data_IF_329306187153
#
_entry.id   IF_329306187153
#
_cell.length_a   1.000
_cell.length_b   1.000
_cell.length_c   1.000
_cell.angle_alpha   90.00
_cell.angle_beta   90.00
_cell.angle_gamma   90.00
#
_symmetry.space_group_name_H-M   'P 1'
#
loop_
_entity.id
_entity.type
_entity.pdbx_description
1 polymer ?
#
# COMPACT_ATOMS: atom_id res chain seq x y z
N UNK A 1 1.37 -47.65 -12.84
CA UNK A 1 0.27 -46.13 -12.88
C UNK A 1 1.33 -45.28 -12.48
N UNK A 2 1.33 -44.50 -13.85
CA UNK A 2 2.11 -43.41 -14.53
C UNK A 2 1.25 -42.04 -14.37
N UNK A 3 0.97 -41.23 -13.46
CA UNK A 3 0.64 -39.90 -13.35
C UNK A 3 0.94 -39.47 -14.17
N UNK A 4 0.98 -38.53 -15.22
CA UNK A 4 1.10 -37.74 -16.41
C UNK A 4 1.19 -36.40 -15.79
N UNK A 5 2.44 -35.48 -15.32
CA UNK A 5 2.96 -34.37 -15.56
C UNK A 5 2.64 -33.70 -16.32
N UNK A 6 1.87 -33.36 -16.49
CA UNK A 6 1.44 -32.26 -18.11
C UNK A 6 1.38 -30.76 -17.44
N UNK A 7 2.18 -30.08 -17.80
CA UNK A 7 2.29 -28.46 -17.92
C UNK A 7 1.21 -27.80 -17.98
N UNK A 8 1.42 -27.14 -17.07
CA UNK A 8 0.33 -25.48 -16.82
C UNK A 8 1.18 -24.16 -17.66
N UNK A 9 2.65 -24.50 -17.82
CA UNK A 9 2.74 -23.45 -18.65
C UNK A 9 2.47 -23.11 -20.19
N UNK A 10 1.94 -24.72 -20.36
CA UNK A 10 1.00 -24.52 -22.05
C UNK A 10 0.03 -24.15 -21.89
N UNK A 11 -0.62 -23.52 -21.09
CA UNK A 11 -2.25 -22.76 -21.46
C UNK A 11 -2.64 -21.41 -20.87
N UNK A 12 -1.35 -20.72 -20.63
CA UNK A 12 -1.26 -19.73 -20.89
C UNK A 12 -1.16 -18.57 -21.91
N UNK A 13 -0.18 -19.62 -22.89
CA UNK A 13 -0.51 -19.09 -24.43
C UNK A 13 -1.49 -19.44 -25.16
N UNK A 14 -2.49 -19.70 -24.77
CA UNK A 14 -3.63 -19.87 -25.62
C UNK A 14 -4.45 -18.53 -25.46
N UNK A 15 -4.47 -18.14 -24.78
CA UNK A 15 -5.21 -17.33 -24.31
C UNK A 15 -4.74 -15.79 -24.89
N UNK A 16 -3.28 -15.63 -24.84
CA UNK A 16 -3.01 -14.42 -25.85
C UNK A 16 -3.53 -14.21 -27.31
N UNK A 17 -4.20 -15.37 -27.35
CA UNK A 17 -4.49 -14.83 -29.62
C UNK A 17 -5.57 -14.87 -29.36
N UNK A 18 -6.79 -15.08 -28.64
CA UNK A 18 -8.00 -14.30 -29.20
C UNK A 18 -8.50 -13.28 -28.02
N UNK A 19 -7.49 -12.24 -28.04
CA UNK A 19 -7.62 -11.21 -27.56
C UNK A 19 -7.25 -10.68 -29.12
N UNK A 20 -6.46 -10.68 -29.78
CA UNK A 20 -5.94 -9.89 -30.94
C UNK A 20 -7.35 -10.01 -31.85
N UNK A 21 -8.26 -11.35 -31.92
CA UNK A 21 -9.44 -11.19 -32.94
C UNK A 21 -10.30 -9.78 -32.96
N UNK A 22 -10.70 -9.34 -31.56
CA UNK A 22 -12.04 -8.74 -31.11
C UNK A 22 -11.68 -7.07 -31.18
N UNK A 23 -10.03 -6.65 -31.81
CA UNK A 23 -9.73 -5.00 -31.69
C UNK A 23 -10.12 -4.92 -33.47
N UNK A 24 -10.06 -5.61 -34.40
CA UNK A 24 -10.40 -5.64 -35.74
C UNK A 24 -11.45 -4.95 -36.09
N UNK A 25 -12.27 -4.03 -35.87
CA UNK A 25 -13.60 -3.42 -36.39
C UNK A 25 -13.73 -1.88 -36.04
N UNK A 26 -12.66 -1.41 -35.44
CA UNK A 26 -13.13 0.43 -35.28
C UNK A 26 -12.80 0.80 -36.53
N UNK A 27 -13.18 1.40 -37.97
CA UNK A 27 -12.94 1.95 -39.31
C UNK A 27 -12.40 3.51 -38.35
N UNK A 28 -11.10 3.59 -38.84
CA UNK A 28 -11.01 5.23 -38.62
C UNK A 28 -11.21 5.99 -39.59
N UNK A 29 -12.09 6.64 -39.20
CA UNK A 29 -12.40 8.17 -40.37
C UNK A 29 -10.93 8.86 -40.45
N UNK A 30 -10.18 9.29 -41.51
CA UNK A 30 -9.50 10.09 -41.61
C UNK A 30 -10.18 11.52 -41.60
N UNK A 31 -9.65 12.25 -40.96
CA UNK A 31 -9.97 13.71 -40.16
C UNK A 31 -8.70 14.73 -40.51
N UNK A 32 -8.29 14.71 -41.66
CA UNK A 32 -7.38 15.74 -42.44
C UNK A 32 -8.52 16.77 -42.29
N UNK A 33 -8.02 18.34 -41.74
CA UNK A 33 -7.76 19.56 -42.07
C UNK A 33 -7.44 20.52 -40.86
N UNK A 34 -6.10 21.26 -40.85
CA UNK A 34 -6.17 22.06 -41.13
C UNK A 34 -6.48 22.99 -39.65
N UNK A 35 -5.31 23.49 -39.09
CA UNK A 35 -5.16 25.30 -38.85
C UNK A 35 -3.36 25.21 -38.66
N UNK A 36 -3.17 25.75 -39.37
CA UNK A 36 -1.67 26.61 -39.47
C UNK A 36 -2.11 28.26 -38.47
N UNK A 37 -0.70 28.30 -37.99
CA UNK A 37 -0.48 29.58 -37.86
C UNK A 37 -1.02 30.49 -36.82
N UNK A 38 -0.18 30.57 -35.51
CA UNK A 38 0.47 31.62 -34.76
C UNK A 38 1.47 31.71 -34.33
N UNK A 39 2.59 32.37 -35.08
CA UNK A 39 4.05 32.52 -34.58
C UNK A 39 3.95 34.20 -34.16
N UNK A 40 3.90 34.59 -32.85
CA UNK A 40 5.19 36.06 -33.01
C UNK A 40 5.13 35.98 -31.45
N UNK A 41 6.10 36.33 -31.30
CA UNK A 41 7.00 37.43 -29.96
C UNK A 41 6.55 37.35 -28.98
N UNK A 42 7.19 37.18 -27.99
CA UNK A 42 7.85 37.77 -26.50
C UNK A 42 9.47 37.11 -26.25
N UNK A 43 10.22 38.40 -26.58
CA UNK A 43 10.76 39.06 -26.09
C UNK A 43 11.29 39.10 -24.35
N UNK A 44 12.51 38.52 -24.30
CA UNK A 44 13.78 39.29 -23.63
C UNK A 44 13.28 40.02 -22.42
N UNK A 45 13.25 39.67 -21.56
CA UNK A 45 14.54 39.84 -20.49
C UNK A 45 14.28 39.45 -18.52
N UNK A 46 14.95 39.18 -18.30
CA UNK A 46 15.67 39.11 -16.89
C UNK A 46 16.68 37.82 -16.72
N UNK A 47 18.14 38.93 -16.68
CA UNK A 47 19.18 38.59 -15.84
C UNK A 47 18.54 38.49 -14.24
N UNK A 48 18.68 37.34 -13.37
CA UNK A 48 19.07 37.42 -12.54
C UNK A 48 20.32 36.56 -11.54
N UNK A 49 21.40 36.78 -11.51
CA UNK A 49 22.73 36.86 -10.78
C UNK A 49 22.56 35.30 -10.22
N UNK A 50 23.59 34.55 -10.39
CA UNK A 50 24.28 33.18 -9.91
C UNK A 50 25.01 33.92 -8.99
N UNK A 51 24.54 33.75 -7.64
CA UNK A 51 25.67 34.41 -6.79
C UNK A 51 26.17 32.56 -5.79
N UNK A 52 27.28 32.20 -6.35
CA UNK A 52 27.83 31.46 -5.53
C UNK A 52 28.10 31.88 -4.03
N UNK A 53 27.56 31.30 -3.07
CA UNK A 53 27.73 31.31 -1.51
C UNK A 53 28.35 30.19 -1.06
N UNK A 54 29.54 29.98 -0.89
CA UNK A 54 30.47 29.39 0.08
C UNK A 54 29.69 29.05 1.28
N UNK A 55 28.94 28.32 2.06
CA UNK A 55 28.63 28.60 3.29
C UNK A 55 30.48 27.42 4.10
N UNK A 56 30.80 28.52 4.65
CA UNK A 56 32.02 27.61 5.53
C UNK A 56 31.90 27.33 6.88
N UNK A 57 32.08 26.41 6.86
CA UNK A 57 32.08 25.48 8.40
C UNK A 57 33.11 25.87 9.70
N UNK A 58 32.28 26.36 10.61
CA UNK A 58 33.42 26.42 11.24
C UNK A 58 32.51 26.38 13.12
N UNK A 59 33.47 25.77 14.18
CA UNK A 59 32.81 26.10 15.47
C UNK A 59 32.93 27.03 16.41
N UNK A 60 32.21 27.47 17.23
CA UNK A 60 32.69 27.44 19.01
C UNK A 60 31.10 27.64 19.74
N UNK A 61 31.31 26.49 20.74
CA UNK A 61 30.43 27.00 21.95
C UNK A 61 31.04 27.83 22.68
N UNK A 62 30.87 28.60 23.65
CA UNK A 62 30.93 28.86 25.01
C UNK A 62 30.35 28.24 25.94
N UNK A 63 31.31 26.86 27.01
CA UNK A 63 30.51 26.74 28.23
C UNK A 63 30.12 27.85 29.22
N UNK A 64 29.56 27.62 30.02
CA UNK A 64 29.38 28.40 31.65
C UNK A 64 29.22 30.00 31.25
N UNK A 65 28.02 30.18 32.19
CA UNK A 65 27.90 31.23 33.08
C UNK A 65 26.48 31.19 33.57
N UNK A 66 26.63 31.54 35.06
CA UNK A 66 25.58 31.93 36.06
C UNK A 66 24.66 31.34 36.54
N UNK A 67 23.82 30.49 37.33
CA UNK A 67 23.64 31.09 38.52
C UNK A 67 23.00 31.70 38.46
N UNK A 68 21.57 31.88 39.42
CA UNK A 68 20.53 32.06 40.28
C UNK A 68 20.10 33.45 40.34
N UNK A 69 18.54 32.98 39.75
CA UNK A 69 17.68 33.86 40.03
C UNK A 69 16.41 33.30 40.20
N UNK A 70 15.62 32.91 41.38
CA UNK A 70 14.33 33.01 41.46
C UNK A 70 14.25 32.00 42.82
N UNK A 71 14.36 32.69 44.03
CA UNK A 71 13.08 32.40 45.73
C UNK A 71 12.39 33.27 45.73
N UNK A 72 11.27 32.58 44.86
CA UNK A 72 9.74 32.95 45.07
C UNK A 72 8.91 31.82 45.04
N UNK A 73 8.75 31.96 46.88
CA UNK A 73 7.81 31.06 47.27
C UNK A 73 6.64 31.56 46.92
N UNK A 74 6.15 30.85 45.79
CA UNK A 74 4.48 29.70 45.68
C UNK A 74 4.47 28.73 46.39
N UNK A 75 3.24 29.04 47.54
CA UNK A 75 2.60 28.60 48.09
C UNK A 75 1.31 27.42 47.47
N UNK A 76 2.57 26.54 46.81
CA UNK A 76 1.51 25.65 46.89
C UNK A 76 0.80 24.56 47.68
N UNK A 77 -0.38 24.54 47.73
CA UNK A 77 -1.31 23.53 48.56
C UNK A 77 -0.88 21.86 47.50
N UNK A 78 -0.19 21.33 48.30
CA UNK A 78 0.22 20.25 47.88
C UNK A 78 -1.01 19.49 48.16
N UNK A 79 -2.04 19.44 47.57
CA UNK A 79 -3.43 18.43 47.62
C UNK A 79 -2.49 17.05 46.94
N UNK A 80 -1.98 16.27 47.69
CA UNK A 80 -1.76 14.67 47.65
C UNK A 80 -3.04 14.56 46.79
N UNK A 81 -2.70 14.30 45.62
CA UNK A 81 -3.06 13.54 44.27
C UNK A 81 -2.52 12.06 44.66
N UNK A 82 -3.66 11.24 45.53
CA UNK A 82 -3.46 9.87 45.98
C UNK A 82 -2.84 9.17 44.68
N UNK A 83 -1.60 8.66 44.38
CA UNK A 83 -1.08 7.69 42.79
C UNK A 83 -2.01 7.07 42.50
N UNK A 84 -2.75 7.06 41.88
CA UNK A 84 -3.12 6.24 40.85
C UNK A 84 -2.07 4.90 40.95
N UNK A 85 -2.09 4.12 41.38
CA UNK A 85 -1.10 2.61 41.49
C UNK A 85 -0.34 2.16 40.34
N UNK A 86 1.08 2.30 40.14
CA UNK A 86 1.94 1.82 39.36
C UNK A 86 1.46 0.47 38.71
N UNK A 87 0.57 -0.20 38.66
CA UNK A 87 0.10 -1.47 38.76
C UNK A 87 -1.25 -2.18 38.13
N UNK A 88 -2.38 -1.08 37.84
CA UNK A 88 -3.13 -1.28 36.60
C UNK A 88 -3.12 -0.81 35.60
N UNK A 89 -2.19 -1.83 34.83
CA UNK A 89 -2.05 -2.11 33.39
C UNK A 89 -3.71 -1.92 32.83
N UNK A 90 -4.15 -1.02 32.21
CA UNK A 90 -5.43 -1.50 32.02
C UNK A 90 -6.18 -2.81 31.42
N UNK A 91 -6.70 -3.64 31.76
CA UNK A 91 -6.72 -5.59 31.39
C UNK A 91 -6.61 -6.08 30.06
N UNK A 92 -5.65 -5.80 29.98
CA UNK A 92 -5.20 -7.00 28.91
C UNK A 92 -5.52 -7.02 27.38
N UNK A 93 -5.31 -5.67 26.77
CA UNK A 93 -5.17 -5.55 25.71
C UNK A 93 -3.69 -6.62 25.09
N UNK A 94 -3.85 -7.64 24.44
CA UNK A 94 -2.74 -8.35 23.91
C UNK A 94 -2.11 -7.41 22.72
N UNK A 95 -0.69 -6.99 22.64
CA UNK A 95 -0.45 -6.26 21.60
C UNK A 95 -0.40 -7.46 20.00
N UNK A 96 -1.38 -7.24 19.43
CA UNK A 96 -0.70 -7.92 18.25
C UNK A 96 0.37 -7.92 17.87
N UNK A 97 0.55 -9.26 17.26
CA UNK A 97 2.03 -9.48 17.02
C UNK A 97 1.95 -9.67 15.44
N UNK A 98 3.16 -9.69 15.07
CA UNK A 98 3.45 -9.90 13.36
C UNK A 98 3.26 -11.09 13.27
N UNK A 99 3.21 -11.83 11.91
CA UNK A 99 2.73 -13.43 11.68
C UNK A 99 4.34 -13.58 11.15
N UNK A 100 4.84 -14.80 11.69
CA UNK A 100 5.90 -15.59 11.25
C UNK A 100 5.95 -15.46 9.70
N UNK A 101 6.60 -14.99 8.77
CA UNK A 101 6.64 -14.79 7.55
C UNK A 101 6.84 -16.44 6.85
N UNK A 102 6.22 -17.23 6.09
CA UNK A 102 6.18 -18.67 5.51
C UNK A 102 7.33 -18.31 4.39
N UNK A 103 7.83 -18.88 3.78
CA UNK A 103 9.44 -18.38 2.49
C UNK A 103 8.87 -19.52 1.42
N UNK A 104 8.05 -20.69 1.95
CA UNK A 104 7.63 -21.49 1.19
C UNK A 104 6.55 -20.93 0.42
N UNK A 105 5.66 -20.74 1.06
CA UNK A 105 3.98 -19.75 0.35
C UNK A 105 5.01 -18.72 -0.18
N UNK A 106 5.17 -17.82 -0.12
CA UNK A 106 6.08 -16.90 -0.65
C UNK A 106 6.31 -17.66 -1.88
N UNK A 107 7.50 -18.31 -1.82
CA UNK A 107 8.03 -19.12 -3.65
C UNK A 107 6.61 -19.40 -3.97
N UNK A 108 6.14 -19.77 -3.86
CA UNK A 108 4.68 -20.44 -4.51
C UNK A 108 3.91 -19.22 -4.77
N UNK A 109 3.54 -18.26 -4.35
CA UNK A 109 2.76 -17.26 -4.33
C UNK A 109 3.21 -16.25 -5.45
N UNK A 110 4.79 -16.36 -5.54
CA UNK A 110 5.66 -15.19 -6.32
C UNK A 110 6.47 -15.53 -7.13
N UNK A 111 7.38 -16.73 -7.03
CA UNK A 111 8.21 -17.30 -8.06
C UNK A 111 9.31 -17.21 -7.47
N UNK A 112 10.46 -18.07 -7.76
CA UNK A 112 11.94 -17.80 -7.33
C UNK A 112 12.39 -16.34 -7.82
N UNK A 113 12.00 -15.58 -8.59
CA UNK A 113 12.60 -14.39 -8.73
C UNK A 113 12.49 -12.84 -7.83
N UNK A 114 10.96 -13.26 -7.61
CA UNK A 114 10.44 -12.15 -6.97
C UNK A 114 9.83 -12.25 -5.20
N UNK A 115 10.21 -13.40 -4.70
CA UNK A 115 9.75 -14.14 -3.20
C UNK A 115 10.97 -13.06 -1.84
N UNK A 116 11.93 -13.01 -2.84
CA UNK A 116 13.29 -12.71 -1.80
C UNK A 116 12.51 -10.98 -1.67
N UNK A 117 12.02 -10.30 -2.93
CA UNK A 117 12.41 -8.66 -2.77
C UNK A 117 10.72 -8.56 -1.37
N UNK A 118 9.36 -9.83 -1.95
CA UNK A 118 8.42 -9.33 -0.92
C UNK A 118 8.96 -9.63 0.21
N UNK A 119 9.85 -10.61 0.70
CA UNK A 119 10.02 -11.35 2.05
C UNK A 119 10.77 -9.72 2.44
N UNK A 120 11.27 -9.25 1.87
CA UNK A 120 12.37 -8.08 2.81
C UNK A 120 11.47 -6.78 2.83
N UNK A 121 10.21 -6.51 2.04
CA UNK A 121 9.24 -5.51 2.42
C UNK A 121 8.53 -5.94 3.44
N UNK A 122 8.42 -7.21 3.48
CA UNK A 122 7.36 -7.99 5.04
C UNK A 122 8.51 -7.84 6.40
N UNK A 123 9.74 -7.97 5.95
CA UNK A 123 10.38 -7.72 7.38
C UNK A 123 10.84 -6.46 7.43
N UNK A 124 9.96 -5.44 6.80
CA UNK A 124 10.60 -3.69 7.69
C UNK A 124 10.88 -3.12 6.21
N UNK A 125 11.56 -3.29 5.17
CA UNK A 125 12.77 -2.73 4.35
C UNK A 125 11.76 -1.55 3.27
N UNK A 126 12.16 -0.56 3.16
CA UNK A 126 10.92 -0.13 2.05
C UNK A 126 10.91 -0.85 0.75
N UNK A 127 9.82 -0.82 0.18
CA UNK A 127 9.12 -1.52 -1.41
C UNK A 127 10.02 -0.49 -2.48
N UNK A 128 10.81 -0.72 -3.47
CA UNK A 128 11.18 0.14 -4.29
C UNK A 128 10.49 0.38 -5.27
N UNK A 129 9.03 0.12 -5.69
CA UNK A 129 8.20 -0.21 -6.22
C UNK A 129 6.89 -0.55 -5.65
N UNK A 130 6.27 0.30 -6.90
CA UNK A 130 4.41 0.54 -6.07
C UNK A 130 3.97 -1.49 -5.98
N UNK A 131 4.08 -1.95 -7.27
CA UNK A 131 3.99 -3.48 -7.24
C UNK A 131 4.73 -4.27 -6.08
N UNK A 132 5.78 -4.13 -5.69
CA UNK A 132 6.38 -4.66 -4.88
C UNK A 132 5.43 -4.34 -2.92
N UNK A 133 4.88 -3.55 -3.12
CA UNK A 133 4.39 -3.01 -2.21
C UNK A 133 2.97 -4.01 -2.24
N UNK A 134 2.26 -4.28 -3.27
CA UNK A 134 0.64 -4.55 -3.59
C UNK A 134 1.47 -5.92 -3.55
N UNK A 135 2.41 -6.77 -4.30
CA UNK A 135 2.87 -8.09 -3.32
C UNK A 135 2.95 -8.40 -2.18
N UNK A 136 3.53 -7.33 -1.16
CA UNK A 136 3.91 -7.90 0.01
C UNK A 136 2.58 -7.44 0.75
N UNK A 137 1.42 -6.87 0.73
CA UNK A 137 -0.10 -6.25 1.02
C UNK A 137 -0.74 -7.91 0.71
N UNK A 138 -0.36 -8.35 -0.35
CA UNK A 138 -1.01 -9.72 -0.88
C UNK A 138 -0.76 -10.86 -0.07
N UNK A 139 0.74 -11.06 -0.12
CA UNK A 139 1.07 -12.31 1.23
C UNK A 139 0.93 -11.93 2.55
N UNK A 140 0.56 -10.35 2.74
CA UNK A 140 -0.14 -9.97 4.42
C UNK A 140 -1.35 -10.77 4.22
N UNK A 141 -1.99 -10.60 3.30
CA UNK A 141 -3.42 -10.61 3.46
C UNK A 141 -3.68 -12.58 3.62
N UNK A 142 -3.07 -13.37 2.45
CA UNK A 142 -2.60 -14.38 2.76
C UNK A 142 -2.57 -15.14 3.86
N UNK A 143 -0.91 -14.51 4.70
CA UNK A 143 -0.65 -15.20 5.86
C UNK A 143 -1.65 -14.50 6.95
N UNK A 144 -3.04 -13.45 6.65
CA UNK A 144 -3.49 -12.70 7.87
C UNK A 144 -2.95 -12.02 8.83
N UNK A 145 -2.42 -11.20 8.48
CA UNK A 145 -1.45 -10.14 9.11
C UNK A 145 -1.84 -8.87 8.69
N UNK A 146 -2.83 -8.63 10.46
CA UNK A 146 -3.34 -7.30 9.76
C UNK A 146 -2.49 -6.43 10.74
N UNK A 147 -1.05 -6.37 11.23
CA UNK A 147 -0.83 -5.26 11.75
C UNK A 147 0.10 -4.93 10.02
N UNK A 148 0.98 -5.57 9.39
CA UNK A 148 1.37 -5.25 8.32
C UNK A 148 0.66 -4.37 7.59
N UNK A 149 -0.57 -5.02 6.84
CA UNK A 149 -1.73 -4.23 6.55
C UNK A 149 -1.67 -2.78 7.06
N UNK A 150 -2.29 -2.91 8.26
CA UNK A 150 -2.59 -1.24 8.91
C UNK A 150 -1.36 -0.46 8.68
N UNK A 151 0.18 -0.89 9.13
CA UNK A 151 1.12 -0.03 8.74
C UNK A 151 1.19 0.49 7.25
N UNK A 152 0.97 -0.64 6.06
CA UNK A 152 1.52 0.05 4.65
C UNK A 152 0.21 0.75 4.01
N UNK A 153 -0.99 1.08 4.78
CA UNK A 153 -2.26 1.89 4.61
C UNK A 153 -2.20 3.09 4.60
N UNK A 154 -3.11 4.07 4.60
CA UNK A 154 -3.67 5.18 4.85
C UNK A 154 -5.21 5.06 4.53
N UNK A 155 -5.90 5.51 5.66
CA UNK A 155 -7.10 5.20 6.33
C UNK A 155 -8.07 6.74 6.85
N UNK A 156 -8.47 6.89 6.78
CA UNK A 156 -9.02 8.69 6.70
C UNK A 156 -10.40 8.21 8.33
N UNK A 157 -10.61 7.32 8.17
CA UNK A 157 -11.49 6.79 9.15
C UNK A 157 -11.10 6.26 10.44
N UNK A 158 -10.08 5.73 10.23
CA UNK A 158 -9.23 4.86 11.17
C UNK A 158 -7.83 5.48 11.05
N UNK A 159 -7.50 6.58 12.15
CA UNK A 159 -6.74 7.74 12.07
C UNK A 159 -5.57 6.96 12.81
N UNK A 160 -5.73 5.54 13.77
CA UNK A 160 -4.34 5.19 14.55
C UNK A 160 -4.49 3.65 13.95
N UNK A 161 -2.64 3.37 13.71
CA UNK A 161 -2.44 1.56 13.05
C UNK A 161 -3.23 0.46 14.58
N UNK A 162 -3.71 1.05 15.49
CA UNK A 162 -4.43 0.07 16.44
C UNK A 162 -6.25 -0.15 16.06
N UNK A 163 -6.25 1.01 15.82
CA UNK A 163 -8.00 0.93 14.88
C UNK A 163 -7.74 -0.06 13.56
N UNK A 164 -7.26 0.34 12.94
CA UNK A 164 -6.26 -0.22 11.28
C UNK A 164 -6.42 -1.56 10.99
N UNK A 165 -5.48 -2.09 12.33
CA UNK A 165 -5.00 -3.19 12.77
C UNK A 165 -6.14 -4.18 13.02
N UNK A 166 -6.99 -3.60 13.81
CA UNK A 166 -8.19 -4.38 14.25
C UNK A 166 -9.30 -4.32 13.15
N UNK A 167 -9.77 -3.59 12.16
CA UNK A 167 -10.12 -3.53 10.92
C UNK A 167 -9.53 -4.84 10.18
N UNK A 168 -8.58 -4.28 10.42
CA UNK A 168 -7.96 -6.04 9.34
C UNK A 168 -8.53 -7.07 9.93
N UNK A 169 -8.18 -7.29 11.00
CA UNK A 169 -7.72 -8.50 11.95
C UNK A 169 -9.13 -8.84 11.79
N UNK A 170 -10.57 -8.33 11.81
CA UNK A 170 -12.02 -8.29 11.44
C UNK A 170 -12.20 -9.35 10.55
N UNK A 171 -11.44 -8.14 9.27
CA UNK A 171 -11.89 -8.63 7.72
C UNK A 171 -11.18 -10.11 8.01
N UNK A 172 -10.03 -10.44 8.45
CA UNK A 172 -9.63 -11.79 8.40
C UNK A 172 -10.29 -12.83 8.89
N UNK A 173 -11.29 -12.15 9.97
CA UNK A 173 -12.13 -12.92 11.00
C UNK A 173 -10.83 -13.39 12.09
N UNK A 174 -10.18 -13.21 12.48
CA UNK A 174 -9.36 -13.35 14.00
C UNK A 174 -9.94 -12.68 14.94
N UNK A 175 -10.48 -11.37 14.60
CA UNK A 175 -11.29 -10.64 15.96
C UNK A 175 -12.89 -10.66 15.48
N UNK A 176 -13.67 -10.97 16.61
CA UNK A 176 -15.73 -10.24 16.30
C UNK A 176 -15.75 -8.92 16.37
N UNK A 177 -16.63 -8.51 15.33
CA UNK A 177 -16.86 -7.39 14.48
C UNK A 177 -18.11 -6.86 16.01
N UNK A 178 -17.88 -5.35 16.38
CA UNK A 178 -18.25 -4.95 17.18
C UNK A 178 -18.77 -4.06 16.49
N UNK A 179 -20.58 -3.42 17.22
CA UNK A 179 -21.70 -2.31 16.76
C UNK A 179 -20.89 -0.97 16.08
N UNK A 180 -19.38 -0.90 16.57
CA UNK A 180 -19.10 0.57 16.68
C UNK A 180 -18.40 0.23 14.71
N UNK A 181 -18.00 -1.02 14.58
CA UNK A 181 -16.96 -1.43 13.31
C UNK A 181 -18.28 -0.90 11.65
N UNK A 182 -17.77 0.02 10.92
CA UNK A 182 -17.90 -0.15 9.73
C UNK A 182 -18.74 -1.80 8.86
N UNK A 183 -19.51 -1.70 8.16
CA UNK A 183 -19.81 -2.75 7.47
C UNK A 183 -18.54 -3.32 6.32
N UNK A 184 -18.19 -4.51 6.63
CA UNK A 184 -17.09 -5.18 6.01
C UNK A 184 -17.23 -5.24 4.55
N UNK A 185 -18.43 -5.29 4.25
CA UNK A 185 -18.88 -4.97 2.31
C UNK A 185 -18.48 -6.11 1.92
N UNK A 186 -17.75 -6.34 0.65
CA UNK A 186 -17.30 -7.38 0.15
C UNK A 186 -15.73 -7.80 0.94
N UNK A 187 -15.18 -6.95 1.45
CA UNK A 187 -13.95 -7.03 1.96
C UNK A 187 -13.60 -8.60 2.59
N UNK A 188 -14.98 -9.21 3.56
CA UNK A 188 -14.52 -10.39 3.96
C UNK A 188 -14.42 -11.47 2.88
N UNK A 189 -14.70 -11.42 1.47
CA UNK A 189 -14.24 -12.54 0.74
C UNK A 189 -12.23 -11.94 0.66
N UNK A 190 -11.76 -11.27 1.16
CA UNK A 190 -10.29 -11.63 1.21
C UNK A 190 -9.91 -12.53 2.27
N UNK A 191 -10.99 -13.26 2.58
CA UNK A 191 -10.34 -14.73 3.52
C UNK A 191 -9.76 -15.72 3.12
N UNK A 192 -10.68 -15.53 2.01
CA UNK A 192 -10.45 -17.24 1.03
C UNK A 192 -9.06 -16.65 -0.08
N UNK A 193 -8.66 -15.43 -0.19
CA UNK A 193 -7.36 -15.05 -1.06
C UNK A 193 -6.64 -16.58 -1.30
N UNK A 194 -6.09 -16.38 -2.88
CA UNK A 194 -5.56 -17.63 -3.27
C UNK A 194 -4.33 -17.42 -4.18
N UNK A 195 -5.09 -15.97 -5.18
CA UNK A 195 -3.70 -15.33 -6.27
C UNK A 195 -3.97 -14.00 -6.52
N UNK A 196 -2.81 -13.64 -7.27
CA UNK A 196 -2.34 -12.02 -7.34
C UNK A 196 -1.98 -12.25 -8.95
N UNK A 197 -2.97 -11.37 -9.77
CA UNK A 197 -2.43 -10.90 -11.00
C UNK A 197 -2.36 -9.37 -11.14
N UNK A 198 -0.77 -8.91 -11.45
CA UNK A 198 -0.47 -8.10 -11.63
C UNK A 198 -0.96 -7.77 -13.16
N UNK A 199 -1.78 -6.59 -13.41
CA UNK A 199 -1.97 -6.06 -15.39
C UNK A 199 -1.38 -5.15 -15.33
N UNK A 200 -1.13 -3.95 -14.44
CA UNK A 200 -0.41 -2.55 -15.67
C UNK A 200 0.10 -1.59 -13.97
N UNK A 201 1.59 -1.40 -14.01
CA UNK A 201 1.67 -0.39 -13.26
C UNK A 201 1.90 0.86 -14.00
N UNK A 202 1.40 1.83 -13.59
CA UNK A 202 1.71 3.17 -13.84
C UNK A 202 2.53 4.25 -13.07
N UNK A 203 3.95 4.27 -13.75
CA UNK A 203 4.97 5.02 -13.06
C UNK A 203 4.46 6.20 -12.45
N UNK A 204 5.59 7.00 -11.90
CA UNK A 204 5.36 8.14 -10.87
C UNK A 204 4.27 9.34 -11.41
N UNK A 205 3.13 9.84 -11.88
CA UNK A 205 2.91 10.99 -12.70
C UNK A 205 3.11 12.00 -12.28
N UNK A 206 3.61 13.01 -12.62
CA UNK A 206 3.85 14.47 -12.43
C UNK A 206 2.66 15.05 -11.90
N UNK A 207 1.17 15.10 -12.68
CA UNK A 207 0.18 15.77 -12.61
C UNK A 207 -0.43 15.10 -11.07
N UNK A 208 -0.19 13.92 -10.50
CA UNK A 208 -0.54 13.55 -9.57
C UNK A 208 0.14 13.06 -8.18
N UNK A 209 1.23 14.25 -7.72
CA UNK A 209 1.47 14.21 -6.37
C UNK A 209 2.52 13.12 -6.08
N UNK A 210 2.95 12.95 -6.48
CA UNK A 210 4.21 11.52 -6.23
C UNK A 210 3.47 10.24 -5.66
N UNK A 211 2.28 9.66 -6.34
CA UNK A 211 1.07 8.72 -6.30
C UNK A 211 1.66 7.38 -7.73
N UNK A 212 1.77 6.50 -7.46
CA UNK A 212 1.58 5.87 -8.72
C UNK A 212 0.11 5.07 -8.79
N UNK A 213 -0.15 4.18 -9.78
CA UNK A 213 -1.33 3.74 -9.80
C UNK A 213 -0.93 2.05 -10.23
N UNK A 214 -1.35 1.00 -9.29
CA UNK A 214 -1.26 -0.57 -9.85
C UNK A 214 -2.49 -1.17 -10.20
N UNK A 215 -2.36 -1.63 -11.45
CA UNK A 215 -3.86 -2.34 -11.65
C UNK A 215 -3.57 -3.81 -11.46
N UNK A 216 -4.49 -5.03 -10.37
CA UNK A 216 -4.26 -5.80 -10.14
C UNK A 216 -5.43 -7.00 -10.09
N UNK A 217 -5.20 -8.14 -10.11
CA UNK A 217 -6.78 -8.53 -9.77
C UNK A 217 -6.20 -9.63 -8.82
N UNK A 218 -7.01 -10.08 -7.70
CA UNK A 218 -7.16 -11.00 -6.75
C UNK A 218 -8.02 -12.02 -6.79
N UNK A 219 -7.56 -13.15 -7.42
CA UNK A 219 -8.30 -14.37 -7.02
C UNK A 219 -8.60 -14.63 -5.45
N UNK A 220 -10.54 -14.74 -5.27
CA UNK A 220 -10.51 -15.24 -3.82
C UNK A 220 -11.25 -16.61 -3.76
N UNK A 221 -10.77 -17.35 -4.51
CA UNK A 221 -11.37 -19.04 -4.74
C UNK A 221 -13.20 -18.73 -5.44
N UNK A 222 -13.84 -19.28 -4.18
CA UNK A 222 -15.36 -19.10 -4.82
C UNK A 222 -15.94 -17.85 -4.59
N UNK A 223 -15.15 -17.09 -3.80
CA UNK A 223 -15.84 -15.65 -3.29
C UNK A 223 -15.61 -14.91 -4.73
N UNK A 224 -15.39 -15.11 -5.58
CA UNK A 224 -14.99 -14.55 -6.91
C UNK A 224 -13.41 -13.70 -6.79
N UNK A 225 -13.23 -13.05 -7.93
CA UNK A 225 -12.25 -12.12 -8.46
C UNK A 225 -12.37 -10.48 -7.95
N UNK A 226 -11.94 -10.26 -7.32
CA UNK A 226 -11.60 -8.64 -7.15
C UNK A 226 -10.67 -7.96 -8.32
N UNK A 227 -11.50 -7.17 -9.06
CA UNK A 227 -10.26 -5.92 -10.17
C UNK A 227 -9.93 -5.07 -9.80
N UNK A 228 -8.96 -4.50 -9.57
CA UNK A 228 -8.78 -3.65 -8.81
C UNK A 228 -7.43 -2.70 -8.94
N UNK A 229 -7.45 -1.35 -9.30
CA UNK A 229 -6.47 0.17 -9.65
C UNK A 229 -6.57 0.75 -8.57
N UNK A 230 -5.21 0.43 -7.70
CA UNK A 230 -5.22 1.00 -6.17
C UNK A 230 -4.06 2.60 -6.84
N UNK A 231 -4.22 3.40 -6.03
CA UNK A 231 -3.02 4.44 -5.66
C UNK A 231 -2.54 3.97 -4.57
N UNK A 232 -1.12 3.89 -4.96
CA UNK A 232 0.12 4.31 -4.09
C UNK A 232 0.43 5.35 -3.96
N UNK A 233 0.82 5.71 -2.60
CA UNK A 233 1.48 6.82 -2.20
C UNK A 233 2.96 6.66 -1.94
N UNK A 234 4.09 7.48 -2.16
CA UNK A 234 5.45 7.18 -1.86
C UNK A 234 5.39 7.68 0.12
N UNK A 235 5.77 6.46 0.38
CA UNK A 235 6.10 7.16 1.89
C UNK A 235 7.93 6.61 2.63
N UNK A 236 8.12 7.36 3.38
CA UNK A 236 9.99 7.35 3.90
C UNK A 236 10.15 6.17 4.18
N UNK A 237 9.34 5.43 4.74
CA UNK A 237 9.54 4.30 6.35
C UNK A 237 9.28 3.20 5.17
N UNK A 238 8.21 2.77 4.45
CA UNK A 238 7.83 2.01 3.73
C UNK A 238 7.88 1.57 2.26
N UNK A 239 8.70 2.77 1.34
CA UNK A 239 8.71 2.80 0.08
C UNK A 239 7.40 3.53 -0.62
N UNK A 240 6.74 2.52 -0.31
CA UNK A 240 4.70 3.15 -0.90
C UNK A 240 4.39 2.21 0.00
N UNK A 241 2.99 2.76 -0.16
CA UNK A 241 1.51 2.26 1.11
C UNK A 241 0.40 2.50 0.04
N UNK A 242 -0.30 1.58 0.50
CA UNK A 242 -2.17 2.01 -0.11
C UNK A 242 -2.61 2.99 0.75
N UNK A 243 -3.17 4.37 -0.37
CA UNK A 243 -3.76 5.50 -0.02
C UNK A 243 -5.03 5.52 0.91
N UNK A 244 -5.53 4.28 0.83
CA UNK A 244 -6.76 3.97 1.07
C UNK A 244 -8.11 4.31 -0.32
N UNK A 245 -7.44 4.50 -1.03
CA UNK A 245 -8.08 4.68 -2.37
C UNK A 245 -7.85 3.97 -3.87
N UNK A 246 -8.64 4.08 -4.98
CA UNK A 246 -8.39 3.07 -6.12
C UNK A 246 -9.72 3.69 -7.09
N UNK A 247 -8.87 3.78 -8.02
CA UNK A 247 -9.33 4.38 -9.60
C UNK A 247 -10.69 3.59 -9.72
N UNK A 248 -10.49 2.55 -9.67
CA UNK A 248 -12.05 1.33 -9.38
C UNK A 248 -11.65 0.22 -8.99
N UNK A 249 -12.32 -0.40 -8.16
CA UNK A 249 -12.62 -1.76 -7.34
C UNK A 249 -13.75 -2.07 -8.19
N UNK A 250 -13.72 -3.48 -8.70
CA UNK A 250 -14.98 -4.37 -9.27
C UNK A 250 -14.33 -5.63 -9.13
N UNK A 251 -16.00 -6.22 -8.06
CA UNK A 251 -15.93 -7.63 -8.31
C UNK A 251 -16.38 -8.23 -9.24
N UNK A 252 -16.04 -9.24 -9.70
CA UNK A 252 -16.67 -10.47 -10.61
C UNK A 252 -16.86 -11.66 -9.73
N UNK A 253 -18.01 -11.99 -9.77
CA UNK A 253 -18.57 -13.20 -9.40
C UNK A 253 -19.18 -14.31 -10.46
N UNK A 254 -19.21 -14.22 -11.99
CA UNK A 254 -19.38 -14.80 -12.76
C UNK A 254 -18.04 -16.04 -13.45
N UNK A 255 -16.82 -15.66 -12.89
CA UNK A 255 -16.39 -16.62 -13.87
C UNK A 255 -15.72 -17.79 -13.34
N UNK A 256 -16.18 -17.94 -12.51
CA UNK A 256 -15.83 -19.51 -11.65
C UNK A 256 -16.87 -20.89 -12.30
N UNK A 257 -18.34 -20.42 -12.91
CA UNK A 257 -18.82 -21.07 -13.01
C UNK A 257 -19.16 -22.18 -14.29
N UNK A 258 -17.42 -21.50 -15.14
CA UNK A 258 -17.63 -21.86 -16.39
C UNK A 258 -16.19 -22.42 -16.66
N UNK A 259 -15.72 -23.07 -15.08
CA UNK A 259 -14.47 -23.88 -15.34
C UNK A 259 -14.94 -25.49 -15.02
N UNK A 260 -16.03 -25.66 -14.28
CA UNK A 260 -16.14 -27.06 -14.06
C UNK A 260 -17.64 -27.65 -14.91
N UNK A 261 -17.64 -27.29 -16.10
CA UNK A 261 -17.67 -27.96 -16.80
C UNK A 261 -16.84 -28.82 -17.87
#
# INVERSE_FOLDING_TARGET
MELRKTSLQGRIRAYSRDAEKHMRGRRLVPLISVVAACAVLARAALGVHLRTTWLTFSPSAPVDALYRACAGQSRFSTVARAGAGFGETPLGKEKRKRKKVDVDLLKADHGEEEWETVHRVLLGEPAQKPEDMVRARFSACRLKDPLFMARTELDDTRSSVEKRARGWAVTFGQEERKEYDPELGPAQKLRSLVGLEIIESDGESEACCRSSTVEFKLDCGEAGVLHERSIMEKDEKWGYVYSGKSVFDKWDEALWMATLK
#
